data_IF_098296383104
#
_entry.id   IF_098296383104
#
_cell.length_a   1.000
_cell.length_b   1.000
_cell.length_c   1.000
_cell.angle_alpha   90.00
_cell.angle_beta   90.00
_cell.angle_gamma   90.00
#
_symmetry.space_group_name_H-M   'P 1'
#
loop_
_entity.id
_entity.type
_entity.pdbx_description
1 polymer ?
#
# COMPACT_ATOMS: atom_id res chain seq x y z
N UNK A 1 10.33 8.47 -16.18
CA UNK A 1 11.72 7.71 -15.42
C UNK A 1 12.75 8.02 -17.05
N UNK A 2 12.25 8.31 -17.72
CA UNK A 2 13.85 8.26 -19.14
C UNK A 2 14.23 9.97 -18.54
N UNK A 3 16.12 9.17 -18.24
CA UNK A 3 17.10 10.37 -18.20
C UNK A 3 16.69 11.05 -16.83
N UNK A 4 15.60 10.20 -15.33
CA UNK A 4 15.50 10.61 -14.29
C UNK A 4 16.28 9.25 -13.65
N UNK A 5 17.05 9.74 -12.17
CA UNK A 5 17.14 8.82 -11.37
C UNK A 5 16.01 8.69 -9.88
N UNK A 6 16.30 7.82 -9.39
CA UNK A 6 15.53 7.61 -8.25
C UNK A 6 16.19 9.17 -7.28
N UNK A 7 15.12 9.72 -6.65
CA UNK A 7 15.47 11.35 -5.62
C UNK A 7 16.29 10.35 -4.68
N UNK A 8 15.71 9.27 -3.97
CA UNK A 8 16.68 8.36 -2.83
C UNK A 8 16.65 7.10 -3.18
N UNK A 9 17.67 6.71 -4.07
CA UNK A 9 18.09 5.33 -4.21
C UNK A 9 18.36 4.47 -3.02
N UNK A 10 17.62 3.52 -3.70
CA UNK A 10 18.01 2.28 -1.97
C UNK A 10 19.65 1.36 -2.79
N UNK A 11 19.96 0.77 -1.37
CA UNK A 11 20.81 0.04 -1.87
C UNK A 11 20.42 -1.38 -1.49
N UNK A 12 21.48 -2.25 -2.19
CA UNK A 12 21.29 -3.64 -2.45
C UNK A 12 22.31 -5.05 -2.42
N UNK A 13 22.69 -5.10 -1.55
CA UNK A 13 23.99 -5.82 -0.95
C UNK A 13 23.91 -7.35 -1.27
N UNK A 14 22.73 -7.93 -1.50
CA UNK A 14 22.43 -9.29 -1.52
C UNK A 14 20.92 -9.26 -1.61
N UNK A 15 20.67 -10.25 -2.38
CA UNK A 15 19.24 -10.42 -3.53
C UNK A 15 19.15 -11.98 -3.65
N UNK A 16 17.96 -13.05 -3.94
CA UNK A 16 18.32 -14.33 -4.41
C UNK A 16 16.88 -14.34 -5.12
N UNK A 17 16.54 -14.97 -6.21
CA UNK A 17 15.66 -15.50 -7.47
C UNK A 17 14.94 -16.90 -7.18
N UNK A 18 13.95 -17.24 -7.36
CA UNK A 18 13.48 -17.92 -7.12
C UNK A 18 12.37 -18.78 -8.52
N UNK A 19 12.30 -19.54 -8.53
CA UNK A 19 11.29 -19.55 -10.04
C UNK A 19 10.48 -20.61 -9.70
N UNK A 20 9.03 -20.71 -10.01
CA UNK A 20 8.61 -21.34 -9.97
C UNK A 20 7.79 -22.03 -11.16
N UNK A 21 8.65 -21.77 -12.40
CA UNK A 21 8.64 -21.73 -13.82
C UNK A 21 9.20 -23.34 -13.92
N UNK A 22 8.32 -24.20 -14.94
CA UNK A 22 8.81 -25.29 -16.34
C UNK A 22 9.96 -24.44 -16.27
N UNK A 23 11.33 -25.31 -16.09
CA UNK A 23 12.72 -24.63 -16.73
C UNK A 23 12.63 -25.32 -18.27
N UNK A 24 11.51 -25.46 -19.19
CA UNK A 24 11.38 -26.35 -20.58
C UNK A 24 10.91 -24.99 -21.28
N UNK A 25 9.83 -23.82 -20.20
CA UNK A 25 9.32 -22.94 -20.58
C UNK A 25 9.94 -21.85 -19.92
N UNK A 26 10.40 -21.16 -19.21
CA UNK A 26 11.24 -19.93 -18.36
C UNK A 26 12.63 -21.19 -18.30
N UNK A 27 13.29 -20.77 -19.36
CA UNK A 27 15.04 -21.42 -18.96
C UNK A 27 16.06 -20.32 -17.90
N UNK A 28 16.94 -21.27 -17.38
CA UNK A 28 17.82 -20.45 -16.43
C UNK A 28 18.79 -18.88 -17.46
N UNK A 29 19.03 -19.55 -19.13
CA UNK A 29 19.87 -18.65 -19.52
C UNK A 29 18.81 -16.84 -19.57
N UNK A 30 17.15 -17.27 -19.97
CA UNK A 30 16.54 -16.26 -20.07
C UNK A 30 16.36 -15.44 -18.78
N UNK A 31 16.12 -16.01 -17.69
CA UNK A 31 15.93 -15.87 -16.39
C UNK A 31 17.09 -14.74 -16.03
N UNK A 32 18.54 -15.50 -16.51
CA UNK A 32 19.92 -14.68 -16.09
C UNK A 32 20.01 -13.11 -17.57
N UNK A 33 19.66 -13.89 -17.97
CA UNK A 33 19.44 -11.96 -19.46
C UNK A 33 18.81 -11.33 -18.56
N UNK A 34 17.47 -11.47 -18.29
CA UNK A 34 16.69 -11.08 -17.83
C UNK A 34 17.44 -9.75 -16.37
N UNK A 35 17.97 -10.66 -15.61
CA UNK A 35 17.72 -9.55 -14.13
C UNK A 35 19.74 -9.35 -14.88
N UNK A 36 20.15 -9.69 -15.91
CA UNK A 36 21.42 -8.93 -16.27
C UNK A 36 20.56 -7.04 -16.74
N UNK A 37 19.15 -7.45 -16.77
CA UNK A 37 19.25 -6.12 -17.47
C UNK A 37 18.60 -5.34 -16.42
N UNK A 38 17.81 -6.25 -15.22
CA UNK A 38 17.52 -5.39 -14.25
C UNK A 38 18.54 -4.76 -13.32
N UNK A 39 19.82 -5.65 -13.38
CA UNK A 39 21.43 -5.29 -12.73
C UNK A 39 21.45 -3.40 -13.37
N UNK A 40 21.13 -3.99 -15.10
CA UNK A 40 21.55 -2.56 -15.50
C UNK A 40 20.60 -1.55 -15.35
N UNK A 41 19.71 -1.70 -15.35
CA UNK A 41 18.10 -0.60 -15.14
C UNK A 41 18.42 0.07 -13.60
N UNK A 42 18.92 -0.88 -12.64
CA UNK A 42 19.14 -0.45 -10.75
C UNK A 42 19.94 0.61 -11.26
N UNK A 43 21.06 0.48 -11.99
CA UNK A 43 22.17 1.57 -12.23
C UNK A 43 22.01 2.89 -12.66
N UNK A 44 21.04 2.58 -13.87
CA UNK A 44 20.60 4.00 -14.71
C UNK A 44 19.46 4.59 -13.52
N UNK A 45 19.06 4.25 -12.56
CA UNK A 45 18.09 4.81 -11.75
C UNK A 45 18.74 5.30 -10.46
N UNK A 46 20.00 4.87 -10.50
CA UNK A 46 20.74 5.35 -9.30
C UNK A 46 21.15 4.49 -8.19
N UNK A 47 20.28 3.03 -8.09
CA UNK A 47 20.13 2.32 -7.21
C UNK A 47 21.60 1.66 -7.49
N UNK A 48 22.27 0.76 -5.78
CA UNK A 48 23.61 0.38 -5.97
C UNK A 48 23.19 -1.28 -5.61
N UNK A 49 23.97 -1.86 -6.39
CA UNK A 49 23.62 -3.42 -6.45
C UNK A 49 24.59 -4.46 -6.64
N UNK A 50 24.89 -5.66 -6.36
CA UNK A 50 26.07 -6.16 -6.65
C UNK A 50 26.02 -6.53 -8.51
N UNK A 51 27.17 -6.76 -9.09
CA UNK A 51 27.35 -6.72 -10.34
C UNK A 51 27.35 -8.15 -10.56
N UNK A 52 27.57 -8.92 -9.61
CA UNK A 52 27.32 -10.45 -9.84
C UNK A 52 25.92 -10.90 -10.17
N UNK A 53 25.29 -11.64 -10.91
CA UNK A 53 24.15 -12.10 -10.80
C UNK A 53 23.63 -12.95 -9.39
N UNK A 54 22.49 -12.36 -9.05
CA UNK A 54 21.91 -13.26 -8.01
C UNK A 54 21.59 -15.04 -7.65
N UNK A 55 21.68 -15.97 -6.66
CA UNK A 55 21.34 -17.03 -7.05
C UNK A 55 20.08 -17.38 -7.83
N UNK A 56 20.01 -17.87 -8.32
CA UNK A 56 18.74 -18.54 -9.15
C UNK A 56 18.40 -19.79 -8.82
N UNK A 57 17.12 -20.53 -7.99
CA UNK A 57 16.74 -21.40 -7.48
C UNK A 57 15.58 -21.91 -8.07
N UNK A 58 15.61 -22.99 -9.16
CA UNK A 58 14.53 -23.23 -10.05
C UNK A 58 13.58 -24.08 -9.46
N UNK A 59 12.43 -24.81 -9.45
CA UNK A 59 12.03 -25.60 -9.11
C UNK A 59 12.16 -26.62 -9.66
N UNK A 60 12.26 -27.51 -9.56
CA UNK A 60 12.93 -28.85 -9.78
C UNK A 60 11.64 -30.19 -9.69
N UNK A 61 10.80 -29.99 -8.69
CA UNK A 61 10.18 -31.34 -8.27
C UNK A 61 8.52 -30.40 -8.26
N UNK A 62 8.03 -31.76 -7.95
CA UNK A 62 6.31 -31.28 -7.47
C UNK A 62 5.86 -30.68 -6.48
N UNK A 63 6.98 -31.73 -5.45
CA UNK A 63 7.11 -31.33 -4.15
C UNK A 63 7.48 -29.65 -3.61
N UNK A 64 8.11 -29.19 -4.59
CA UNK A 64 9.02 -28.29 -4.23
C UNK A 64 7.79 -27.30 -3.91
N UNK A 65 7.99 -26.33 -2.26
CA UNK A 65 7.02 -25.53 -1.87
C UNK A 65 7.56 -24.03 -1.86
N UNK A 66 7.34 -22.80 -1.74
CA UNK A 66 7.70 -21.59 -1.49
C UNK A 66 8.28 -21.57 -0.73
N UNK A 67 8.05 -21.63 0.67
CA UNK A 67 8.92 -22.16 1.70
C UNK A 67 10.13 -22.36 1.31
N UNK A 68 9.93 -23.96 1.24
CA UNK A 68 11.08 -24.19 0.93
C UNK A 68 11.93 -23.63 -0.14
N UNK A 69 11.68 -23.05 -1.12
CA UNK A 69 12.51 -22.67 -1.88
C UNK A 69 13.01 -21.50 -1.40
N UNK A 70 12.51 -20.44 -1.16
CA UNK A 70 12.84 -19.36 -0.52
C UNK A 70 14.06 -19.41 0.45
N UNK A 71 13.47 -20.53 1.79
CA UNK A 71 14.87 -20.69 2.73
C UNK A 71 15.89 -20.92 1.88
N UNK A 72 15.74 -21.69 0.77
CA UNK A 72 17.22 -22.47 -0.30
C UNK A 72 17.75 -21.08 -0.27
N UNK A 73 16.84 -20.33 -1.22
CA UNK A 73 17.25 -18.64 -2.12
C UNK A 73 18.12 -17.87 -0.30
N UNK A 74 17.17 -17.91 0.78
CA UNK A 74 18.30 -17.21 1.54
C UNK A 74 19.65 -17.57 1.79
N UNK A 75 19.64 -18.70 2.30
CA UNK A 75 21.12 -19.05 2.28
C UNK A 75 21.80 -19.30 1.40
N UNK A 76 21.57 -19.70 -0.11
CA UNK A 76 21.76 -19.77 -1.16
C UNK A 76 22.42 -17.70 -1.20
N UNK A 77 21.86 -16.96 -0.94
CA UNK A 77 22.67 -15.10 -1.12
C UNK A 77 23.37 -15.30 -0.17
N UNK A 78 23.36 -15.76 1.51
CA UNK A 78 24.22 -15.13 2.30
C UNK A 78 25.40 -16.14 1.76
N UNK A 79 25.71 -17.15 1.28
CA UNK A 79 27.08 -18.10 0.90
C UNK A 79 27.55 -16.72 -0.32
N UNK A 80 26.77 -16.89 -1.50
CA UNK A 80 27.72 -16.01 -2.33
C UNK A 80 27.80 -14.41 -2.28
N UNK A 81 26.98 -13.92 -1.15
CA UNK A 81 26.91 -12.11 -0.73
C UNK A 81 28.05 -11.94 0.41
N UNK A 82 27.87 -13.23 1.61
CA UNK A 82 28.46 -12.84 2.64
C UNK A 82 27.38 -12.06 3.43
N UNK A 83 26.33 -11.98 3.29
CA UNK A 83 25.45 -11.03 4.54
C UNK A 83 23.66 -11.54 3.54
N UNK A 84 22.99 -11.63 4.38
CA UNK A 84 21.91 -11.65 4.15
C UNK A 84 20.99 -11.19 3.13
N UNK A 85 20.24 -11.82 2.23
CA UNK A 85 19.28 -11.12 1.18
C UNK A 85 18.33 -10.06 1.70
N UNK A 86 18.60 -8.59 1.12
CA UNK A 86 17.56 -7.55 1.48
C UNK A 86 16.26 -7.70 0.76
N UNK A 87 16.18 -8.60 -0.16
CA UNK A 87 15.23 -9.06 -1.03
C UNK A 87 15.11 -10.50 -2.03
N UNK A 88 14.18 -10.88 -1.55
CA UNK A 88 13.55 -12.18 -2.81
C UNK A 88 12.61 -11.96 -3.55
N UNK A 89 12.95 -12.17 -4.82
CA UNK A 89 12.19 -12.23 -5.74
C UNK A 89 11.74 -13.99 -6.45
N UNK A 90 10.30 -13.75 -6.64
CA UNK A 90 9.35 -15.05 -7.25
C UNK A 90 8.97 -14.90 -8.76
N UNK A 91 9.83 -15.40 -9.49
CA UNK A 91 9.06 -15.59 -11.00
C UNK A 91 8.06 -16.70 -10.94
N UNK A 92 6.70 -16.84 -11.28
CA UNK A 92 5.55 -17.63 -11.13
C UNK A 92 5.49 -17.76 -12.77
N UNK A 93 5.03 -18.24 -13.54
CA UNK A 93 4.32 -19.11 -15.00
C UNK A 93 2.88 -18.43 -15.06
N UNK A 94 2.21 -18.24 -14.13
CA UNK A 94 0.74 -17.73 -14.30
C UNK A 94 0.51 -16.69 -12.89
N UNK A 95 -0.78 -16.17 -13.18
CA UNK A 95 -1.25 -15.51 -11.54
C UNK A 95 -1.88 -16.74 -11.26
N UNK A 96 -1.35 -17.17 -9.66
CA UNK A 96 -1.55 -17.99 -8.52
C UNK A 96 -2.02 -17.17 -7.34
N UNK A 97 -2.68 -17.24 -6.59
CA UNK A 97 -2.81 -16.96 -5.64
C UNK A 97 -2.53 -17.63 -4.45
N UNK A 98 -2.28 -19.04 -4.39
CA UNK A 98 -1.89 -19.76 -3.13
C UNK A 98 -0.11 -19.56 -2.92
N UNK A 99 0.71 -19.67 -4.25
CA UNK A 99 1.99 -19.52 -4.24
C UNK A 99 2.27 -18.18 -3.58
N UNK A 100 1.54 -17.14 -4.72
CA UNK A 100 1.83 -15.58 -4.13
C UNK A 100 1.63 -15.28 -2.62
N UNK A 101 0.20 -16.09 -2.03
CA UNK A 101 0.29 -16.15 -0.81
C UNK A 101 1.17 -16.52 0.24
N UNK A 102 2.09 -18.08 -0.27
CA UNK A 102 2.67 -18.42 0.77
C UNK A 102 3.89 -17.26 0.20
N UNK A 103 4.44 -16.85 -0.72
CA UNK A 103 5.25 -15.91 -0.65
C UNK A 103 5.73 -14.89 0.34
N UNK A 104 4.33 -14.10 0.38
CA UNK A 104 3.58 -13.39 1.44
C UNK A 104 4.20 -13.79 2.70
N UNK A 105 3.41 -14.94 3.36
CA UNK A 105 3.74 -15.57 4.23
C UNK A 105 4.87 -15.60 5.11
N UNK A 106 5.76 -16.08 4.12
CA UNK A 106 7.26 -16.01 3.81
C UNK A 106 7.82 -14.83 4.22
N UNK A 107 7.92 -13.56 3.50
CA UNK A 107 7.97 -12.51 3.47
C UNK A 107 7.69 -11.86 4.54
N UNK A 108 6.40 -11.31 4.78
CA UNK A 108 5.66 -10.34 5.58
C UNK A 108 5.37 -10.86 7.17
N UNK A 109 5.26 -11.91 6.91
CA UNK A 109 5.05 -12.00 8.64
C UNK A 109 5.93 -13.03 9.46
N UNK A 110 5.52 -12.95 10.95
CA UNK A 110 6.59 -13.66 12.11
C UNK A 110 6.64 -14.85 11.82
N UNK A 111 5.14 -15.72 11.44
CA UNK A 111 5.78 -17.22 10.24
C UNK A 111 6.91 -17.51 9.47
N UNK A 112 6.96 -16.56 9.26
CA UNK A 112 8.41 -16.09 8.27
C UNK A 112 9.35 -15.91 8.49
N UNK A 113 10.49 -15.13 7.21
CA UNK A 113 11.76 -14.38 7.99
C UNK A 113 11.61 -13.01 7.80
N UNK A 114 10.68 -12.50 7.38
CA UNK A 114 10.77 -11.17 7.37
C UNK A 114 12.34 -10.32 6.54
N UNK A 115 11.78 -10.96 5.47
CA UNK A 115 12.64 -10.40 4.31
C UNK A 115 11.72 -10.10 3.37
N UNK A 116 11.92 -8.68 2.86
CA UNK A 116 11.20 -7.87 1.57
C UNK A 116 10.59 -9.16 -0.01
N UNK A 117 9.95 -8.76 -0.29
CA UNK A 117 9.56 -9.64 -1.30
C UNK A 117 8.98 -9.05 -2.93
N UNK A 118 9.51 -9.46 -3.96
CA UNK A 118 9.04 -9.48 -5.15
C UNK A 118 8.66 -10.08 -6.09
N UNK A 119 7.87 -10.04 -6.15
CA UNK A 119 6.94 -11.45 -7.23
C UNK A 119 6.44 -10.89 -8.69
N UNK A 120 6.95 -11.38 -9.68
CA UNK A 120 6.54 -11.05 -11.53
C UNK A 120 6.26 -12.27 -11.97
N UNK A 121 5.52 -11.84 -13.17
CA UNK A 121 4.97 -13.32 -13.80
C UNK A 121 5.97 -13.02 -15.22
N UNK A 122 6.66 -15.01 -15.36
CA UNK A 122 6.86 -15.44 -16.70
C UNK A 122 7.05 -14.47 -18.14
N UNK A 123 6.12 -14.20 -18.33
CA UNK A 123 5.21 -13.84 -19.58
C UNK A 123 6.09 -12.24 -19.92
N UNK A 124 7.01 -11.82 -18.97
CA UNK A 124 7.61 -9.95 -18.94
C UNK A 124 9.02 -10.62 -19.10
N UNK A 125 9.49 -11.60 -18.58
CA UNK A 125 11.32 -11.90 -19.08
C UNK A 125 11.74 -11.92 -20.89
N UNK A 126 11.13 -12.48 -21.62
CA UNK A 126 11.61 -12.52 -23.01
C UNK A 126 11.82 -11.32 -22.76
N UNK A 127 10.93 -10.29 -23.36
CA UNK A 127 10.90 -9.18 -23.82
C UNK A 127 12.25 -7.89 -22.97
N UNK A 128 12.47 -8.22 -22.24
CA UNK A 128 13.19 -7.40 -21.32
C UNK A 128 12.84 -6.07 -21.48
N UNK A 129 11.55 -5.57 -21.41
CA UNK A 129 11.19 -4.31 -21.42
C UNK A 129 11.52 -3.04 -20.52
N UNK A 130 11.98 -2.03 -20.89
CA UNK A 130 12.59 -1.14 -20.08
C UNK A 130 11.66 -0.64 -19.05
N UNK A 131 10.72 -0.13 -20.01
CA UNK A 131 9.43 0.25 -18.91
C UNK A 131 8.97 -0.61 -18.15
N UNK A 132 8.75 -2.05 -18.02
CA UNK A 132 8.68 -2.79 -17.24
C UNK A 132 9.31 -2.80 -16.24
N UNK A 133 10.73 -3.25 -16.37
CA UNK A 133 12.09 -3.39 -15.31
C UNK A 133 12.07 -2.29 -14.33
N UNK A 134 11.72 -0.51 -15.11
CA UNK A 134 11.47 0.27 -14.09
C UNK A 134 10.03 0.87 -13.31
N UNK A 135 9.40 -0.06 -13.88
CA UNK A 135 8.33 0.08 -13.25
C UNK A 135 8.08 -0.89 -12.01
N UNK A 136 8.76 -1.96 -11.82
CA UNK A 136 9.21 -3.05 -11.34
C UNK A 136 9.91 -2.29 -10.01
N UNK A 137 11.16 -1.75 -10.48
CA UNK A 137 11.94 -1.22 -9.48
C UNK A 137 11.98 0.27 -8.79
N UNK A 138 10.40 0.88 -9.43
CA UNK A 138 10.20 1.93 -8.33
C UNK A 138 9.74 1.17 -7.25
N UNK A 139 8.52 -0.14 -7.29
CA UNK A 139 8.15 -1.10 -5.90
C UNK A 139 9.59 -1.70 -5.08
N UNK A 140 10.57 -1.82 -5.65
CA UNK A 140 11.85 -2.51 -4.78
C UNK A 140 13.08 -1.49 -4.33
N UNK A 141 12.93 -0.04 -5.31
CA UNK A 141 13.21 1.05 -4.53
C UNK A 141 12.94 1.46 -2.88
N UNK A 142 11.12 1.53 -3.37
CA UNK A 142 10.45 1.71 -1.62
C UNK A 142 10.50 0.69 -1.09
N UNK A 143 10.37 -0.46 -0.86
CA UNK A 143 10.04 -1.82 -0.26
C UNK A 143 11.87 -1.87 0.48
N UNK A 144 12.93 -1.15 -0.06
CA UNK A 144 14.42 -1.33 0.54
C UNK A 144 14.62 0.26 1.08
N UNK A 145 13.89 0.57 1.18
CA UNK A 145 13.84 2.30 1.82
C UNK A 145 14.01 3.49 1.61
N UNK A 146 14.13 3.25 -0.10
CA UNK A 146 14.38 4.90 -1.17
C UNK A 146 13.06 5.49 -1.12
N UNK A 147 13.41 6.26 -2.07
CA UNK A 147 12.25 7.04 -1.97
C UNK A 147 12.27 7.41 -3.84
N UNK A 148 11.12 7.56 -4.39
CA UNK A 148 11.50 7.27 -6.03
C UNK A 148 11.57 8.65 -6.67
N UNK A 149 10.30 9.59 -5.89
CA UNK A 149 10.34 11.08 -6.28
C UNK A 149 9.61 11.42 -5.25
N UNK A 150 10.17 12.97 -4.59
CA UNK A 150 9.17 14.30 -3.84
C UNK A 150 8.33 15.39 -4.39
N UNK A 151 7.20 15.86 -4.16
CA UNK A 151 6.84 16.69 -4.72
C UNK A 151 8.06 18.37 -4.49
N UNK A 152 7.76 18.93 -5.12
CA UNK A 152 8.84 20.08 -4.87
C UNK A 152 8.09 21.46 -4.29
N UNK A 153 8.61 21.68 -3.62
CA UNK A 153 8.15 23.11 -2.91
C UNK A 153 6.83 22.69 -1.39
N UNK A 154 6.81 23.88 -0.46
CA UNK A 154 6.05 23.32 0.46
C UNK A 154 4.76 22.86 0.18
N UNK A 155 4.07 21.91 1.18
CA UNK A 155 2.36 21.74 0.82
C UNK A 155 1.61 22.13 2.04
N UNK A 156 0.41 23.02 1.74
CA UNK A 156 -0.03 23.59 2.62
C UNK A 156 -0.29 23.32 3.66
N UNK A 157 -0.59 23.91 4.94
CA UNK A 157 -0.40 23.51 6.40
C UNK A 157 0.58 22.74 6.90
N UNK A 158 0.91 21.48 6.13
CA UNK A 158 1.36 20.42 6.75
C UNK A 158 3.07 20.55 6.28
N UNK A 159 3.38 21.67 5.60
CA UNK A 159 4.86 21.89 5.47
C UNK A 159 5.13 22.50 6.47
N UNK A 160 4.57 23.59 7.38
CA UNK A 160 4.91 24.68 8.50
C UNK A 160 4.91 23.67 9.66
N UNK A 161 4.01 22.91 10.02
CA UNK A 161 4.38 21.91 11.37
C UNK A 161 4.63 20.37 11.09
N UNK A 162 5.12 19.78 11.78
CA UNK A 162 5.27 18.15 12.23
C UNK A 162 3.86 17.50 11.92
N UNK A 163 3.66 17.65 10.70
CA UNK A 163 2.42 16.44 9.89
C UNK A 163 2.51 15.15 10.29
N UNK A 164 1.68 14.09 10.40
CA UNK A 164 1.86 13.05 10.06
C UNK A 164 0.06 13.02 9.44
N UNK A 165 0.51 12.19 8.44
CA UNK A 165 -0.96 11.96 7.29
C UNK A 165 -1.18 10.19 7.49
N UNK A 166 -2.38 10.00 8.09
CA UNK A 166 -3.13 8.87 7.85
C UNK A 166 -3.91 8.69 6.79
N UNK A 167 -3.68 6.96 6.58
CA UNK A 167 -4.96 6.30 5.56
C UNK A 167 -5.32 5.50 6.37
N UNK A 168 -6.93 5.44 6.09
CA UNK A 168 -7.89 3.69 6.89
C UNK A 168 -8.51 3.03 5.76
N UNK A 169 -8.72 1.89 5.79
CA UNK A 169 -9.81 1.22 4.97
C UNK A 169 -10.14 0.17 5.28
N UNK A 170 -11.14 -0.06 5.52
CA UNK A 170 -11.80 -1.71 6.00
C UNK A 170 -12.03 -2.36 4.14
N UNK A 171 -11.68 -3.48 4.39
CA UNK A 171 -11.98 -4.40 3.14
C UNK A 171 -12.72 -5.42 3.82
N UNK A 172 -14.01 -5.90 3.33
CA UNK A 172 -14.54 -6.61 3.84
C UNK A 172 -14.75 -8.12 2.49
N UNK A 173 -14.66 -9.24 3.44
CA UNK A 173 -14.85 -10.26 2.05
C UNK A 173 -16.07 -10.10 1.09
N UNK A 174 -15.66 -10.95 -0.41
CA UNK A 174 -16.91 -11.35 -0.74
C UNK A 174 -18.55 -10.83 -0.27
N UNK A 175 -19.60 -10.39 -0.88
CA UNK A 175 -20.91 -10.41 -0.49
C UNK A 175 -21.62 -11.87 -0.05
N UNK A 176 -21.08 -13.08 -0.72
CA UNK A 176 -21.47 -14.25 -0.52
C UNK A 176 -21.09 -14.97 0.66
N UNK A 177 -19.68 -14.23 0.86
CA UNK A 177 -19.10 -15.08 1.82
C UNK A 177 -19.94 -14.40 3.40
N UNK A 178 -19.91 -15.44 4.28
CA UNK A 178 -20.57 -14.79 5.46
C UNK A 178 -19.35 -15.17 6.77
N UNK A 179 -18.63 -16.17 6.91
CA UNK A 179 -17.78 -16.73 7.82
C UNK A 179 -16.46 -15.33 7.97
N UNK A 180 -16.08 -14.95 7.08
CA UNK A 180 -14.47 -14.37 7.10
C UNK A 180 -14.70 -13.13 7.40
N UNK A 181 -13.39 -12.78 8.26
CA UNK A 181 -13.18 -11.68 8.94
C UNK A 181 -13.52 -10.19 8.14
N UNK A 182 -13.34 -9.12 8.42
CA UNK A 182 -13.63 -7.62 7.83
C UNK A 182 -11.60 -7.41 7.89
N UNK A 183 -11.21 -6.94 7.58
CA UNK A 183 -9.72 -6.44 7.69
C UNK A 183 -9.63 -4.99 7.68
N UNK A 184 -9.29 -4.31 8.71
CA UNK A 184 -8.90 -2.92 8.66
C UNK A 184 -7.54 -2.99 8.73
N UNK A 185 -7.20 -1.68 8.03
CA UNK A 185 -6.14 -1.42 7.61
C UNK A 185 -5.33 -0.03 7.98
N UNK A 186 -4.56 0.73 8.60
CA UNK A 186 -4.38 1.91 8.90
C UNK A 186 -2.53 2.20 8.29
N UNK A 187 -3.21 3.23 7.43
CA UNK A 187 -0.98 3.04 6.65
C UNK A 187 -0.91 5.06 7.50
N UNK A 188 0.56 5.34 7.62
CA UNK A 188 0.76 6.56 8.35
C UNK A 188 2.36 7.04 7.62
N UNK A 189 1.92 8.19 7.30
CA UNK A 189 3.55 8.86 6.25
C UNK A 189 4.41 8.81 7.73
N UNK A 190 5.69 8.19 7.40
CA UNK A 190 7.09 8.70 7.94
C UNK A 190 7.85 9.25 8.15
N UNK A 191 7.66 10.33 7.08
CA UNK A 191 8.50 11.49 6.56
C UNK A 191 7.92 12.53 6.11
N UNK A 192 9.05 13.47 6.26
CA UNK A 192 8.03 14.88 5.92
C UNK A 192 7.92 15.42 4.41
N UNK A 193 7.98 14.29 3.39
CA UNK A 193 7.78 14.34 1.73
C UNK A 193 6.63 13.89 1.73
N UNK A 194 6.19 12.46 2.80
CA UNK A 194 4.92 11.93 3.01
C UNK A 194 4.93 10.98 2.24
N UNK A 195 6.18 10.24 1.73
CA UNK A 195 6.28 9.22 0.84
C UNK A 195 6.75 8.40 1.23
N UNK A 196 7.18 7.66 2.34
CA UNK A 196 7.26 6.51 3.49
C UNK A 196 6.26 6.31 4.29
N UNK A 197 5.91 5.13 4.12
CA UNK A 197 4.45 4.86 4.78
C UNK A 197 4.84 3.92 5.97
N UNK A 198 4.37 3.49 7.35
CA UNK A 198 4.30 2.40 7.75
C UNK A 198 2.91 1.94 7.52
N UNK A 199 2.76 1.07 8.21
CA UNK A 199 0.87 -0.12 8.38
C UNK A 199 0.72 -0.63 9.83
N UNK A 200 -0.28 -0.83 10.11
CA UNK A 200 -0.74 -1.21 11.27
C UNK A 200 -2.21 -2.24 10.65
N UNK A 201 -2.22 -3.48 11.20
CA UNK A 201 -3.25 -4.30 10.33
C UNK A 201 -4.09 -4.89 11.40
N UNK A 202 -5.31 -5.05 11.47
CA UNK A 202 -6.37 -6.08 12.11
C UNK A 202 -7.05 -6.81 11.78
N UNK A 203 -7.46 -7.93 12.03
CA UNK A 203 -8.74 -8.71 11.38
C UNK A 203 -9.87 -8.38 12.55
N UNK A 204 -10.90 -7.83 12.17
CA UNK A 204 -12.10 -8.30 13.03
C UNK A 204 -13.60 -8.32 12.39
N UNK A 205 -14.17 -8.49 13.19
CA UNK A 205 -15.88 -9.03 12.98
C UNK A 205 -16.07 -9.13 11.74
N UNK A 206 -17.11 -10.00 11.17
CA UNK A 206 -17.27 -10.00 9.89
C UNK A 206 -18.32 -8.63 9.33
N UNK A 207 -18.24 -8.18 8.13
CA UNK A 207 -18.90 -6.67 7.99
C UNK A 207 -18.80 -5.53 9.04
N UNK A 208 -17.63 -5.73 10.11
CA UNK A 208 -18.12 -4.64 10.64
C UNK A 208 -17.08 -3.33 9.90
N UNK A 209 -17.77 -2.11 9.45
CA UNK A 209 -17.02 -0.70 8.94
C UNK A 209 -15.89 -0.31 10.07
N UNK A 210 -16.52 -0.11 11.55
CA UNK A 210 -15.90 0.45 11.86
C UNK A 210 -14.46 0.03 12.50
N UNK A 211 -13.56 0.03 12.57
CA UNK A 211 -12.24 0.37 12.95
C UNK A 211 -11.76 0.31 14.54
N UNK A 212 -12.18 -1.14 14.79
CA UNK A 212 -12.26 -1.59 15.91
C UNK A 212 -11.20 -1.19 16.97
N UNK A 213 -10.27 -1.27 16.72
CA UNK A 213 -8.75 -1.48 16.88
C UNK A 213 -8.48 -0.18 16.98
N UNK A 214 -8.37 1.01 16.56
CA UNK A 214 -8.15 2.49 15.75
C UNK A 214 -7.22 2.91 16.99
N UNK A 215 -7.15 2.53 18.09
CA UNK A 215 -6.78 3.33 18.89
C UNK A 215 -4.86 2.60 19.33
N UNK A 216 -4.92 1.25 19.38
CA UNK A 216 -3.54 0.98 19.54
C UNK A 216 -2.89 0.65 18.42
N UNK A 217 -4.08 0.88 17.26
CA UNK A 217 -2.70 1.51 15.69
C UNK A 217 -2.19 2.55 15.39
N UNK A 218 -3.56 3.44 16.05
CA UNK A 218 -2.77 4.83 15.79
C UNK A 218 -1.76 5.00 16.55
N UNK A 219 -1.41 4.33 18.46
CA UNK A 219 -0.47 4.30 19.27
C UNK A 219 0.57 3.73 18.86
N UNK A 220 0.64 2.67 17.97
CA UNK A 220 1.91 2.23 16.90
C UNK A 220 2.23 3.22 15.92
N UNK A 221 1.26 3.38 15.26
CA UNK A 221 2.60 4.22 14.09
C UNK A 221 2.28 5.81 14.68
N UNK A 222 2.08 6.38 15.74
CA UNK A 222 2.85 7.56 16.22
C UNK A 222 4.06 7.17 17.13
N UNK A 223 3.90 6.48 17.64
CA UNK A 223 5.30 5.70 18.34
C UNK A 223 6.60 5.58 17.55
N UNK A 224 6.24 4.98 16.19
CA UNK A 224 7.29 4.46 14.84
C UNK A 224 7.57 5.91 14.24
N UNK A 225 6.10 6.71 14.19
CA UNK A 225 6.98 7.94 13.38
C UNK A 225 7.80 9.16 14.39
N UNK A 226 7.38 8.89 15.75
CA UNK A 226 8.46 9.64 16.46
C UNK A 226 9.81 9.04 16.73
N UNK A 227 10.18 7.61 16.35
CA UNK A 227 11.55 6.98 16.03
C UNK A 227 12.01 7.12 14.97
N UNK A 228 11.43 7.82 13.74
CA UNK A 228 11.43 7.90 12.38
C UNK A 228 11.96 9.62 12.10
N UNK A 229 11.07 10.15 13.14
CA UNK A 229 11.58 11.85 12.72
C UNK A 229 12.31 12.61 14.31
N UNK A 230 12.24 12.07 14.90
CA UNK A 230 12.51 12.41 16.42
C UNK A 230 11.80 13.08 16.79
N UNK A 231 10.46 13.67 16.82
CA UNK A 231 9.29 14.24 17.34
C UNK A 231 8.11 13.66 16.85
N UNK A 232 7.18 14.03 18.14
CA UNK A 232 5.75 14.15 17.94
C UNK A 232 5.14 14.74 16.51
N UNK A 233 3.85 14.25 16.28
CA UNK A 233 3.29 15.05 14.94
C UNK A 233 2.40 16.31 15.77
N UNK A 234 2.82 17.94 15.63
CA UNK A 234 2.45 18.42 15.75
C UNK A 234 0.51 18.51 15.31
N UNK A 235 0.19 18.06 14.56
CA UNK A 235 -1.35 17.92 13.48
C UNK A 235 -1.31 16.84 13.16
N UNK A 236 -2.35 16.64 12.87
CA UNK A 236 -2.67 14.54 12.13
C UNK A 236 -3.91 14.87 11.05
N UNK A 237 -3.73 14.22 10.05
CA UNK A 237 -4.77 14.93 8.92
C UNK A 237 -4.89 13.25 8.52
N UNK A 238 -6.63 12.86 8.66
CA UNK A 238 -6.63 11.14 8.50
C UNK A 238 -7.70 11.20 6.89
N UNK A 239 -7.28 10.27 6.64
CA UNK A 239 -8.11 9.82 4.87
C UNK A 239 -8.80 8.73 5.15
N UNK A 240 -9.92 8.61 5.35
CA UNK A 240 -10.88 6.71 5.54
C UNK A 240 -11.59 7.25 4.37
N UNK A 241 -11.00 5.64 3.66
CA UNK A 241 -11.77 5.39 2.68
C UNK A 241 -12.61 4.40 2.73
N UNK A 242 -13.99 4.10 2.13
CA UNK A 242 -15.32 3.13 1.91
C UNK A 242 -16.29 3.39 2.81
N UNK A 243 -16.47 4.47 3.66
CA UNK A 243 -17.69 4.90 4.72
C UNK A 243 -18.38 5.69 3.72
N UNK A 244 -19.73 5.01 3.94
CA UNK A 244 -21.20 5.77 3.45
C UNK A 244 -21.06 6.99 3.91
N UNK A 245 -22.08 8.03 3.94
CA UNK A 245 -22.64 9.09 4.24
C UNK A 245 -23.68 8.82 5.44
N UNK A 246 -24.36 7.65 5.40
CA UNK A 246 -25.25 7.33 6.12
C UNK A 246 -24.27 6.68 7.62
N UNK A 247 -23.47 5.97 7.97
CA UNK A 247 -21.93 6.29 8.58
C UNK A 247 -21.03 7.13 9.02
N UNK A 248 -21.27 8.51 8.46
CA UNK A 248 -20.27 9.59 8.85
C UNK A 248 -20.32 9.66 10.48
N UNK A 249 -21.85 10.05 10.74
CA UNK A 249 -21.79 10.43 12.53
C UNK A 249 -21.44 8.64 13.39
N UNK A 250 -21.27 7.76 13.17
CA UNK A 250 -20.87 6.55 13.72
C UNK A 250 -19.24 6.86 13.63
N UNK A 251 -18.78 7.12 12.67
CA UNK A 251 -17.08 6.65 12.39
C UNK A 251 -16.38 8.11 12.93
N UNK A 252 -16.90 9.43 12.69
CA UNK A 252 -16.48 10.73 13.38
C UNK A 252 -16.36 10.30 15.11
N UNK A 253 -17.56 9.87 15.48
CA UNK A 253 -17.62 9.93 17.24
C UNK A 253 -16.61 8.40 17.88
N UNK A 254 -16.81 7.92 16.86
CA UNK A 254 -15.84 6.62 17.53
C UNK A 254 -14.26 6.67 16.89
N UNK A 255 -14.06 6.84 15.63
CA UNK A 255 -12.52 6.63 15.35
C UNK A 255 -11.73 8.37 15.52
N UNK A 256 -12.24 9.75 15.61
CA UNK A 256 -11.33 10.35 16.03
C UNK A 256 -11.65 10.38 17.31
N UNK A 257 -12.67 9.85 18.33
CA UNK A 257 -12.21 9.90 19.43
C UNK A 257 -11.10 8.45 19.91
N UNK A 258 -11.07 7.06 18.92
CA UNK A 258 -9.81 6.79 19.10
C UNK A 258 -8.48 6.84 19.11
N UNK A 259 -8.52 8.48 17.92
CA UNK A 259 -7.40 8.72 17.86
C UNK A 259 -6.73 9.46 18.95
N UNK A 260 -8.04 10.63 19.10
CA UNK A 260 -7.39 11.10 20.94
C UNK A 260 -7.23 10.33 22.00
N UNK A 261 -7.59 9.25 22.31
CA UNK A 261 -7.03 8.20 23.46
C UNK A 261 -6.08 8.11 23.20
N UNK A 262 -5.71 7.72 21.89
CA UNK A 262 -4.48 7.28 21.53
C UNK A 262 -3.20 8.52 21.63
N UNK A 263 -3.44 9.62 21.62
CA UNK A 263 -2.29 10.69 21.68
C UNK A 263 -2.83 10.53 23.42
N UNK A 264 -3.72 10.92 24.02
CA UNK A 264 -3.83 10.68 25.92
C UNK A 264 -2.91 10.04 25.95
N UNK A 265 -3.21 8.45 25.74
CA UNK A 265 -2.65 7.79 26.20
C UNK A 265 -0.66 7.18 26.03
N UNK A 266 -0.44 8.42 25.21
CA UNK A 266 1.19 8.36 24.96
C UNK A 266 1.21 9.76 25.68
N UNK A 267 1.27 10.44 26.31
CA UNK A 267 0.81 11.63 26.48
C UNK A 267 0.19 12.33 27.60
N UNK A 268 -0.02 12.39 28.66
CA UNK A 268 -0.95 13.46 29.57
C UNK A 268 -0.95 14.52 29.03
N UNK A 269 -2.25 15.01 28.12
CA UNK A 269 -2.41 16.93 27.38
C UNK A 269 -2.05 16.74 26.16
N UNK A 270 -1.26 15.49 25.47
CA UNK A 270 -1.11 15.85 23.82
C UNK A 270 -2.53 15.48 23.32
N UNK A 271 -2.61 16.62 22.43
CA UNK A 271 -3.89 16.95 21.88
C UNK A 271 -4.02 17.48 20.73
N UNK A 272 -2.78 17.18 19.28
CA UNK A 272 -2.51 17.77 18.21
C UNK A 272 -4.53 17.98 17.95
N UNK A 273 -4.01 19.13 16.85
CA UNK A 273 -5.43 19.69 16.01
C UNK A 273 -5.45 18.50 14.99
N UNK A 274 -6.69 18.01 14.82
CA UNK A 274 -6.98 16.66 13.91
C UNK A 274 -7.41 17.51 12.17
N UNK A 275 -7.65 16.70 11.24
CA UNK A 275 -8.46 16.86 10.22
C UNK A 275 -8.96 15.91 9.39
N UNK A 276 -9.73 15.49 9.44
CA UNK A 276 -10.72 13.95 9.13
C UNK A 276 -11.58 14.21 8.20
N UNK A 277 -11.25 13.13 7.13
CA UNK A 277 -11.96 13.35 5.73
C UNK A 277 -12.16 11.96 5.02
N UNK A 278 -13.08 12.01 4.85
CA UNK A 278 -13.64 10.77 4.02
C UNK A 278 -13.30 10.85 2.79
N UNK A 279 -13.09 9.39 2.40
CA UNK A 279 -12.93 9.11 0.74
C UNK A 279 -13.70 8.37 0.14
N UNK A 280 -14.58 8.98 -0.92
CA UNK A 280 -15.18 7.99 -1.64
C UNK A 280 -15.09 8.00 -3.33
N UNK A 281 -14.54 6.42 -3.09
CA UNK A 281 -14.22 6.51 -4.68
C UNK A 281 -15.51 5.75 -5.58
N UNK A 282 -16.20 4.96 -4.95
CA UNK A 282 -16.92 4.52 -5.37
C UNK A 282 -18.49 5.25 -5.16
N UNK A 283 -18.69 5.83 -5.85
CA UNK A 283 -20.30 6.65 -6.05
C UNK A 283 -21.00 6.82 -7.85
N UNK A 284 -21.55 7.44 -7.82
CA UNK A 284 -22.60 7.71 -9.12
C UNK A 284 -22.26 8.73 -9.91
N UNK A 285 -21.60 9.83 -9.48
CA UNK A 285 -21.42 11.15 -9.92
C UNK A 285 -20.24 11.06 -11.25
N UNK A 286 -20.63 11.53 -12.04
CA UNK A 286 -19.85 11.66 -13.24
C UNK A 286 -19.53 12.98 -13.66
N UNK A 287 -18.33 13.72 -14.31
CA UNK A 287 -18.28 14.98 -15.08
C UNK A 287 -17.82 14.42 -16.21
N UNK A 288 -18.18 15.58 -16.84
CA UNK A 288 -17.96 15.72 -18.35
C UNK A 288 -17.35 17.17 -19.10
N UNK A 289 -16.20 17.01 -19.76
CA UNK A 289 -16.33 18.89 -19.76
C UNK A 289 -17.69 19.45 -21.05
N UNK A 290 -17.64 20.42 -20.98
CA UNK A 290 -18.65 21.34 -21.66
C UNK A 290 -17.91 21.54 -23.10
N UNK A 291 -16.84 21.59 -23.21
CA UNK A 291 -15.72 21.85 -25.00
C UNK A 291 -14.41 20.84 -24.80
N UNK A 292 -14.63 20.84 -25.96
CA UNK A 292 -13.57 20.04 -26.42
C UNK A 292 -11.63 20.18 -25.90
N UNK A 293 -11.86 21.05 -25.70
CA UNK A 293 -10.53 21.87 -25.16
C UNK A 293 -10.15 21.57 -23.67
N UNK A 294 -11.40 21.44 -23.02
CA UNK A 294 -11.47 20.97 -21.90
C UNK A 294 -11.24 19.36 -20.89
N UNK A 295 -11.52 18.89 -21.96
CA UNK A 295 -11.21 16.87 -22.37
C UNK A 295 -9.84 16.74 -21.93
N UNK A 296 -9.06 15.91 -21.48
CA UNK A 296 -8.21 14.77 -22.04
C UNK A 296 -8.51 14.41 -23.21
N UNK A 297 -7.00 13.50 -23.36
CA UNK A 297 -7.13 12.47 -24.78
C UNK A 297 -8.15 11.42 -24.38
N UNK A 298 -8.60 10.48 -23.35
CA UNK A 298 -9.60 9.98 -23.21
C UNK A 298 -11.19 10.40 -23.65
N UNK A 299 -11.39 12.07 -23.98
CA UNK A 299 -13.11 12.60 -23.46
C UNK A 299 -12.94 12.79 -22.11
N UNK A 300 -12.40 12.55 -20.77
CA UNK A 300 -12.55 12.70 -19.63
C UNK A 300 -12.43 14.34 -18.85
N UNK A 301 -12.65 14.64 -18.35
CA UNK A 301 -12.14 16.15 -17.35
C UNK A 301 -10.56 15.96 -17.06
N UNK A 302 -10.19 17.03 -17.11
CA UNK A 302 -8.71 17.35 -17.27
C UNK A 302 -8.06 16.33 -15.80
N UNK A 303 -7.10 16.02 -15.51
CA UNK A 303 -6.46 15.87 -13.97
C UNK A 303 -6.45 17.12 -13.50
N UNK A 304 -6.68 17.51 -12.11
CA UNK A 304 -6.89 18.27 -11.34
C UNK A 304 -8.14 19.10 -11.49
N UNK A 305 -9.19 19.07 -12.27
CA UNK A 305 -10.62 19.37 -12.08
C UNK A 305 -11.16 18.68 -10.59
N UNK A 306 -11.07 20.23 -10.13
CA UNK A 306 -12.30 20.34 -8.65
C UNK A 306 -13.82 20.98 -8.81
N UNK A 307 -14.98 20.39 -8.36
CA UNK A 307 -15.90 20.60 -8.32
C UNK A 307 -16.27 20.61 -6.69
N UNK A 308 -16.56 21.66 -5.53
CA UNK A 308 -17.22 21.69 -4.74
C UNK A 308 -18.03 23.05 -4.63
N UNK A 309 -19.03 23.19 -5.20
CA UNK A 309 -20.24 23.93 -5.47
C UNK A 309 -20.85 23.35 -6.28
N UNK A 310 -22.54 23.76 -6.53
CA UNK A 310 -23.52 23.37 -7.22
C UNK A 310 -24.17 21.86 -6.99
N UNK A 311 -23.34 20.41 -6.89
CA UNK A 311 -23.91 19.33 -6.89
C UNK A 311 -23.26 18.70 -5.23
N UNK A 312 -22.83 19.39 -5.07
CA UNK A 312 -21.83 19.09 -3.58
C UNK A 312 -22.83 19.66 -2.36
N UNK A 313 -22.72 18.91 -1.00
CA UNK A 313 -23.28 19.31 -0.08
C UNK A 313 -23.54 20.78 0.35
N UNK A 314 -25.16 21.36 0.94
CA UNK A 314 -25.35 22.48 0.49
C UNK A 314 -24.86 23.09 1.93
N UNK A 315 -24.63 22.59 2.71
CA UNK A 315 -23.48 22.75 4.40
C UNK A 315 -22.70 22.36 4.38
N UNK A 316 -22.35 21.22 4.53
CA UNK A 316 -21.13 20.04 5.26
C UNK A 316 -20.00 20.76 4.00
N UNK A 317 -18.76 20.48 4.37
CA UNK A 317 -17.61 20.72 3.33
C UNK A 317 -17.55 19.66 2.73
N UNK A 318 -17.97 19.63 1.43
CA UNK A 318 -17.04 18.82 0.54
C UNK A 318 -16.78 18.94 -1.00
N UNK A 319 -15.92 18.01 -1.39
CA UNK A 319 -15.26 18.79 -2.62
C UNK A 319 -15.02 16.94 -3.46
N UNK A 320 -15.72 17.24 -4.63
CA UNK A 320 -15.02 16.16 -5.79
C UNK A 320 -13.45 16.91 -6.63
N UNK A 321 -12.61 15.56 -6.69
CA UNK A 321 -11.16 16.13 -7.04
C UNK A 321 -11.06 14.61 -8.41
N UNK A 322 -11.21 15.01 -9.39
CA UNK A 322 -10.59 14.02 -10.42
C UNK A 322 -8.93 14.54 -10.56
N UNK A 323 -8.07 13.74 -9.29
CA UNK A 323 -6.82 13.60 -9.72
C UNK A 323 -6.02 13.06 -10.30
N UNK A 324 -6.88 11.85 -11.52
CA UNK A 324 -6.10 11.49 -12.26
C UNK A 324 -6.68 11.64 -13.95
N UNK A 325 -5.38 11.15 -14.87
CA UNK A 325 -5.69 11.15 -16.38
C UNK A 325 -6.25 9.84 -16.42
N UNK A 326 -7.82 10.22 -17.49
CA UNK A 326 -8.55 8.92 -18.03
C UNK A 326 -8.21 8.03 -18.89
N UNK A 327 -7.63 6.54 -18.62
CA UNK A 327 -7.07 5.85 -19.48
C UNK A 327 -8.32 5.20 -20.28
N UNK A 328 -8.80 4.91 -20.07
CA UNK A 328 -10.28 4.37 -20.96
C UNK A 328 -11.87 4.60 -20.09
N UNK A 329 -12.54 4.20 -20.73
CA UNK A 329 -13.97 4.84 -19.98
C UNK A 329 -14.44 6.12 -19.69
N UNK A 330 -15.45 5.95 -18.98
CA UNK A 330 -15.42 7.46 -18.18
C UNK A 330 -14.70 7.63 -16.63
N UNK A 331 -13.97 8.39 -16.10
CA UNK A 331 -13.71 8.52 -15.04
C UNK A 331 -14.16 8.72 -13.93
N UNK A 332 -13.95 8.31 -12.57
CA UNK A 332 -14.66 8.80 -11.65
C UNK A 332 -13.88 9.52 -10.76
N UNK A 333 -14.69 11.01 -10.78
CA UNK A 333 -13.74 11.60 -9.32
C UNK A 333 -13.53 11.24 -8.68
N UNK A 334 -13.22 11.09 -6.99
CA UNK A 334 -13.37 11.11 -5.71
C UNK A 334 -13.53 11.96 -4.86
N UNK A 335 -14.49 11.70 -4.10
CA UNK A 335 -15.55 12.62 -3.55
C UNK A 335 -14.90 12.53 -2.20
N UNK A 336 -14.49 13.72 -1.35
CA UNK A 336 -13.79 14.08 -0.17
C UNK A 336 -15.33 14.52 0.77
N UNK A 337 -15.59 14.39 1.84
CA UNK A 337 -16.00 14.78 2.71
C UNK A 337 -15.30 15.03 4.01
N UNK A 338 -14.93 16.28 4.39
CA UNK A 338 -14.33 17.24 5.68
C UNK A 338 -14.99 16.86 6.82
N UNK A 339 -15.24 15.92 7.60
CA UNK A 339 -15.83 15.81 8.76
C UNK A 339 -15.49 16.28 10.20
N UNK A 340 -14.27 17.00 10.18
CA UNK A 340 -13.53 17.68 11.15
C UNK A 340 -12.34 18.29 10.55
N UNK A 341 -11.78 19.42 10.63
CA UNK A 341 -11.09 20.86 10.35
C UNK A 341 -10.83 21.41 11.55
N UNK A 342 -9.88 20.88 12.36
CA UNK A 342 -9.12 21.70 13.75
C UNK A 342 -7.53 22.21 13.16
N UNK A 343 -7.37 21.94 11.89
CA UNK A 343 -6.18 22.40 11.61
C UNK A 343 -5.99 23.79 10.84
N UNK A 344 -7.77 23.97 10.46
CA UNK A 344 -8.10 25.50 10.12
C UNK A 344 -7.90 25.40 8.60
N UNK A 345 -8.02 24.54 7.81
CA UNK A 345 -7.88 24.25 6.36
C UNK A 345 -8.89 25.01 5.89
N UNK A 346 -8.36 26.13 4.80
CA UNK A 346 -9.18 26.65 3.76
C UNK A 346 -9.66 25.81 2.45
N UNK A 347 -10.92 25.52 2.22
CA UNK A 347 -10.96 24.54 0.87
C UNK A 347 -10.57 24.56 -0.20
N UNK A 348 -9.58 26.00 -0.47
CA UNK A 348 -8.33 26.16 -1.52
C UNK A 348 -6.59 24.85 -1.17
N UNK A 349 -6.62 25.26 0.06
CA UNK A 349 -5.19 24.93 1.12
C UNK A 349 -5.25 22.65 1.09
N UNK A 350 -6.76 22.70 1.11
CA UNK A 350 -7.08 21.48 1.08
C UNK A 350 -6.96 20.70 0.04
N UNK A 351 -7.92 20.84 -0.92
CA UNK A 351 -8.01 20.70 -2.55
C UNK A 351 -6.84 20.50 -3.02
N UNK A 352 -5.65 21.13 -2.74
CA UNK A 352 -4.50 21.30 -3.42
C UNK A 352 -3.18 21.02 -2.61
N UNK A 353 -3.74 20.17 -1.15
CA UNK A 353 -2.80 19.22 -0.95
C UNK A 353 -2.64 17.81 -1.15
N UNK A 354 -4.54 17.80 -1.34
CA UNK A 354 -4.93 16.59 -1.52
C UNK A 354 -4.54 15.94 -2.95
N UNK A 355 -4.51 17.20 -3.17
CA UNK A 355 -4.69 16.62 -5.20
C UNK A 355 -3.12 16.41 -5.38
N UNK A 356 -1.99 17.71 -4.82
CA UNK A 356 -0.62 17.24 -4.36
C UNK A 356 0.31 16.02 -4.25
N UNK A 357 -1.14 15.52 -3.19
CA UNK A 357 -0.36 14.22 -2.37
C UNK A 357 -0.69 13.01 -3.42
N UNK A 358 -1.72 13.21 -4.57
CA UNK A 358 -2.20 12.15 -5.57
C UNK A 358 -1.01 11.67 -6.33
N UNK A 359 0.40 12.56 -6.38
CA UNK A 359 1.61 12.63 -7.03
C UNK A 359 2.58 11.80 -6.35
N UNK A 360 2.34 11.54 -5.00
CA UNK A 360 3.37 10.84 -4.31
C UNK A 360 3.25 9.39 -4.28
N UNK A 361 2.33 8.37 -4.96
CA UNK A 361 2.32 6.83 -4.96
C UNK A 361 3.37 6.15 -5.96
N UNK A 362 4.07 5.54 -4.82
CA UNK A 362 5.41 4.92 -5.35
C UNK A 362 5.44 4.20 -6.55
N UNK A 363 3.89 3.61 -6.79
CA UNK A 363 3.77 2.33 -8.30
C UNK A 363 3.91 2.46 -9.65
N UNK A 364 3.61 3.66 -9.69
CA UNK A 364 3.86 4.75 -11.16
C UNK A 364 4.59 5.90 -11.02
N UNK A 365 4.68 6.76 -12.14
CA UNK A 365 4.84 7.62 -12.73
C UNK A 365 3.59 8.94 -12.78
N UNK A 366 3.09 8.54 -12.62
CA UNK A 366 1.61 9.42 -12.75
C UNK A 366 0.36 9.24 -11.65
N UNK A 367 -0.04 10.02 -10.89
CA UNK A 367 -1.36 10.68 -10.40
C UNK A 367 -2.32 9.58 -10.49
N UNK A 368 -2.64 9.22 -9.06
CA UNK A 368 -3.22 7.97 -8.87
C UNK A 368 -5.05 8.83 -8.17
N UNK A 369 -5.92 8.19 -8.86
CA UNK A 369 -7.59 8.74 -7.98
C UNK A 369 -7.92 8.87 -6.95
N UNK A 370 -6.97 8.90 -5.55
CA UNK A 370 -6.81 8.90 -4.40
C UNK A 370 -5.78 9.49 -3.52
N UNK A 371 -5.85 9.96 -2.41
CA UNK A 371 -4.30 10.13 -1.74
C UNK A 371 -3.82 8.67 -1.55
N UNK A 372 -2.38 9.11 -1.65
CA UNK A 372 -1.85 7.20 -1.72
C UNK A 372 -1.67 7.02 -0.18
N UNK A 373 -1.97 7.72 0.90
CA UNK A 373 -2.10 7.09 2.01
C UNK A 373 -3.90 6.73 2.56
N UNK A 374 -4.30 6.61 1.53
CA UNK A 374 -6.03 5.69 1.59
C UNK A 374 -5.75 4.59 0.84
N UNK A 375 -4.83 5.14 -0.40
CA UNK A 375 -4.73 3.87 -1.16
C UNK A 375 -3.87 2.66 -0.76
N UNK A 376 -2.70 3.36 0.09
CA UNK A 376 -1.87 2.05 0.63
C UNK A 376 -2.42 1.35 1.35
N UNK A 377 -3.44 1.70 2.66
CA UNK A 377 -4.52 1.22 3.40
C UNK A 377 -5.15 0.27 2.67
N UNK A 378 -5.93 0.04 1.61
CA UNK A 378 -6.14 -0.83 0.76
C UNK A 378 -5.34 -1.79 0.56
N UNK A 379 -4.47 -1.39 -0.15
CA UNK A 379 -3.17 -2.81 -0.56
C UNK A 379 -2.78 -3.49 0.53
N UNK A 380 -2.65 -2.51 1.44
CA UNK A 380 -1.94 -3.51 3.14
C UNK A 380 -3.20 -4.51 3.51
N UNK A 381 -4.58 -3.94 3.29
CA UNK A 381 -6.02 -4.74 3.43
C UNK A 381 -5.75 -5.84 2.92
N UNK A 382 -6.04 -5.70 1.26
CA UNK A 382 -5.76 -6.65 0.39
C UNK A 382 -4.35 -7.84 0.85
N UNK A 383 -3.46 -7.05 1.15
CA UNK A 383 -2.25 -8.13 1.74
C UNK A 383 -2.44 -9.01 2.76
N UNK A 384 -2.92 -8.32 4.12
CA UNK A 384 -3.17 -8.84 4.61
C UNK A 384 -4.24 -10.46 5.11
N UNK A 385 -4.92 -10.13 3.90
CA UNK A 385 -5.90 -10.77 3.80
C UNK A 385 -5.02 -12.73 4.00
N UNK A 386 -3.97 -12.77 3.11
CA UNK A 386 -2.72 -13.91 3.15
C UNK A 386 -2.24 -13.85 4.31
N UNK A 387 -2.02 -13.34 5.28
CA UNK A 387 -2.26 -13.45 6.93
C UNK A 387 -2.93 -14.38 7.78
N UNK A 388 -4.39 -14.35 7.20
CA UNK A 388 -5.69 -15.02 8.10
C UNK A 388 -4.74 -16.15 8.71
N UNK A 389 -5.28 -16.93 9.67
CA UNK A 389 -4.80 -18.19 9.77
C UNK A 389 -5.90 -19.09 9.34
N UNK A 390 -5.97 -20.02 8.39
CA UNK A 390 -6.34 -21.44 7.74
C UNK A 390 -6.98 -21.77 9.00
N UNK A 391 -7.86 -21.73 9.78
CA UNK A 391 -8.51 -22.86 10.33
C UNK A 391 -8.46 -24.53 10.06
N UNK A 392 -7.35 -24.80 9.74
CA UNK A 392 -6.79 -26.41 9.35
C UNK A 392 -6.42 -26.50 7.63
N UNK A 393 -5.82 -27.38 7.56
CA UNK A 393 -5.53 -27.77 6.55
C UNK A 393 -6.28 -29.30 6.08
N UNK A 394 -7.62 -29.65 6.50
CA UNK A 394 -8.69 -30.42 6.13
C UNK A 394 -10.21 -29.49 5.64
N UNK A 395 -10.53 -28.42 4.99
CA UNK A 395 -11.58 -28.11 4.50
C UNK A 395 -11.61 -28.97 2.93
N UNK A 396 -11.52 -30.16 3.60
CA UNK A 396 -12.17 -31.19 2.74
C UNK A 396 -13.76 -31.12 2.77
N UNK A 397 -14.68 -30.82 2.49
CA UNK A 397 -16.27 -30.94 2.48
C UNK A 397 -16.79 -31.38 3.35
N UNK A 398 -17.24 -30.69 4.32
CA UNK A 398 -18.92 -30.82 4.82
C UNK A 398 -19.91 -29.82 4.92
N UNK A 399 -20.65 -29.26 4.14
CA UNK A 399 -21.53 -28.36 4.38
C UNK A 399 -22.59 -28.82 5.57
N UNK A 400 -22.46 -28.26 6.38
CA UNK A 400 -23.14 -28.45 7.56
C UNK A 400 -23.84 -27.31 8.70
N UNK A 401 -25.29 -27.07 7.98
CA UNK A 401 -25.87 -25.66 8.32
C UNK A 401 -25.70 -25.95 10.25
N UNK A 402 -25.35 -25.07 11.16
CA UNK A 402 -25.64 -25.23 12.40
C UNK A 402 -25.87 -23.58 12.93
N UNK A 403 -27.15 -23.43 12.86
CA UNK A 403 -27.45 -21.63 13.25
C UNK A 403 -26.89 -21.36 14.28
N UNK A 404 -25.81 -21.46 14.93
CA UNK A 404 -25.17 -20.57 16.09
C UNK A 404 -24.52 -19.19 15.39
N UNK A 405 -24.76 -18.32 16.53
CA UNK A 405 -23.48 -16.84 15.67
C UNK A 405 -22.33 -17.66 16.48
N UNK A 406 -21.67 -18.21 15.06
CA UNK A 406 -20.00 -18.75 15.23
C UNK A 406 -18.81 -17.06 14.95
N UNK A 407 -18.74 -17.30 16.33
CA UNK A 407 -17.76 -16.34 15.99
C UNK A 407 -17.07 -16.04 15.45
N UNK A 408 -16.52 -15.09 14.63
CA UNK A 408 -15.80 -14.39 13.27
C UNK A 408 -14.73 -14.81 13.46
N UNK A 409 -13.78 -15.98 13.43
CA UNK A 409 -12.43 -16.07 13.50
C UNK A 409 -11.16 -15.09 12.96
N UNK A 410 -10.97 -14.54 14.27
CA UNK A 410 -10.15 -13.24 13.81
C UNK A 410 -8.36 -13.33 13.82
N UNK A 411 -7.67 -14.58 14.16
CA UNK A 411 -6.65 -15.13 13.99
C UNK A 411 -5.65 -14.90 12.43
N UNK A 412 -4.47 -13.96 13.05
CA UNK A 412 -4.17 -13.44 11.75
C UNK A 412 -2.30 -13.42 12.13
N UNK A 413 -1.95 -13.68 11.29
CA UNK A 413 0.36 -13.68 11.52
C UNK A 413 -0.01 -12.22 11.96
N UNK A 414 1.14 -11.55 12.72
CA UNK A 414 1.28 -10.74 13.01
C UNK A 414 2.53 -10.16 11.65
N UNK A 415 2.74 -9.13 11.26
CA UNK A 415 3.74 -8.60 10.36
C UNK A 415 4.80 -8.70 10.72
N UNK A 416 6.06 -9.18 10.31
CA UNK A 416 7.54 -9.45 11.04
C UNK A 416 7.72 -7.79 11.19
N UNK A 417 8.95 -7.88 12.89
CA UNK A 417 9.12 -6.82 12.91
C UNK A 417 9.93 -6.07 11.97
N UNK A 418 10.68 -6.51 11.19
CA UNK A 418 11.69 -6.28 10.12
C UNK A 418 10.82 -5.38 8.94
N UNK A 419 9.32 -5.66 8.79
CA UNK A 419 8.62 -5.09 7.91
C UNK A 419 7.95 -3.85 8.47
N UNK A 420 7.99 -4.11 10.06
CA UNK A 420 6.90 -2.27 10.23
C UNK A 420 7.91 -1.10 9.72
N UNK A 421 9.32 -1.51 9.57
CA UNK A 421 9.83 -0.10 8.78
C UNK A 421 9.61 0.17 7.31
N UNK A 422 9.10 -1.00 6.77
CA UNK A 422 8.95 -1.45 5.06
C UNK A 422 7.87 -1.18 4.56
N UNK A 423 7.77 -0.44 3.59
CA UNK A 423 6.55 -0.72 2.41
C UNK A 423 6.49 -1.72 2.21
N UNK A 424 5.97 -3.21 2.49
CA UNK A 424 6.08 -3.92 2.04
C UNK A 424 4.81 -4.61 1.21
N UNK A 425 3.82 -3.39 1.58
CA UNK A 425 2.58 -3.90 0.68
C UNK A 425 2.67 -3.12 -0.66
N UNK A 426 3.79 -2.96 -1.10
CA UNK A 426 3.82 -1.63 -2.30
C UNK A 426 4.22 -3.05 -3.28
#
# INVERSE_FOLDING_TARGET
MRGKRFNTPAQCKSWAVISMCDPRRCSLGEIQKFFKAVIAQMGQLGMRCPSTLPPILLKSNRGDSVRGLFQAAVKAANQAFKTPPQIVWMINPMADAQAYGGLKLMSDTEAGMGIVSQCMLSKHIPKCNPQYIANILMKVNTKLGGKNGVISGPLPCVSASRTIIFGADVTHPSPMDRTRPSIAAVTASMDANFIRHASAIRAQGHRVEQIADLKDMTIELLKQFYHQTHGKPDRIVFYRDGVSEGQFHMVLNYEVTAIREACQALEVGYMPPITFVIVQKRHNTRFFPDNSRDADRSGNVKAGTVVDTGVCHPIENDFYLMSHAGLQGTSRPTHYHVLLNEIEFTADELQTLTYKLCYTFARCTRSVSMVPSAYYSHLVAFRARFFLVDGSDTASSVSGVSNTSQDTDTRMYDVHPAMKSAMYFV
#
